data_IF_381146473101
#
_entry.id   IF_381146473101
#
_cell.length_a   1.000
_cell.length_b   1.000
_cell.length_c   1.000
_cell.angle_alpha   90.00
_cell.angle_beta   90.00
_cell.angle_gamma   90.00
#
_symmetry.space_group_name_H-M   'P 1'
#
loop_
_entity.id
_entity.type
_entity.pdbx_description
1 polymer ?
#
# COMPACT_ATOMS: atom_id res chain seq x y z
N UNK A 1 -18.74 17.59 -43.53
CA UNK A 1 -17.62 17.96 -43.26
C UNK A 1 -17.94 18.04 -41.78
N UNK A 2 -17.12 16.89 -40.64
CA UNK A 2 -16.74 17.30 -39.40
C UNK A 2 -16.65 18.98 -39.07
N UNK A 3 -17.50 20.49 -38.61
CA UNK A 3 -17.03 21.46 -38.28
C UNK A 3 -15.44 21.06 -37.07
N UNK A 4 -14.53 21.54 -36.99
CA UNK A 4 -13.56 21.66 -35.98
C UNK A 4 -14.18 22.76 -35.08
N UNK A 5 -14.13 22.44 -34.00
CA UNK A 5 -14.39 22.98 -32.93
C UNK A 5 -12.98 23.78 -32.06
N UNK A 6 -13.18 25.08 -32.02
CA UNK A 6 -12.30 25.73 -31.58
C UNK A 6 -12.16 25.79 -29.87
N UNK A 7 -11.50 25.08 -29.42
CA UNK A 7 -10.89 24.83 -27.67
C UNK A 7 -9.80 26.06 -27.53
N UNK A 8 -10.00 26.98 -26.74
CA UNK A 8 -9.32 27.17 -25.77
C UNK A 8 -9.06 26.82 -24.29
N UNK A 9 -8.13 26.89 -23.89
CA UNK A 9 -7.87 26.25 -22.08
C UNK A 9 -6.76 27.60 -21.61
N UNK A 10 -7.27 27.94 -20.61
CA UNK A 10 -6.45 28.87 -19.65
C UNK A 10 -6.01 28.08 -18.83
N UNK A 11 -4.75 27.68 -18.24
CA UNK A 11 -4.41 27.74 -16.87
C UNK A 11 -3.82 28.30 -15.98
N UNK A 12 -4.58 28.68 -14.68
CA UNK A 12 -4.18 29.90 -13.58
C UNK A 12 -3.18 28.70 -12.62
N UNK A 13 -1.77 28.93 -12.35
CA UNK A 13 -1.50 27.83 -11.15
C UNK A 13 -0.74 28.68 -10.54
N UNK A 14 -1.16 28.36 -8.94
CA UNK A 14 -0.81 28.95 -7.80
C UNK A 14 0.53 28.34 -7.04
N UNK A 15 1.25 28.53 -6.35
CA UNK A 15 2.23 27.83 -5.36
C UNK A 15 0.97 27.90 -4.23
N UNK A 16 1.58 26.74 -3.39
CA UNK A 16 1.16 26.63 -1.93
C UNK A 16 2.19 25.97 -1.63
N UNK A 17 2.52 26.63 0.16
CA UNK A 17 3.81 25.95 0.55
C UNK A 17 2.85 25.86 2.47
N UNK A 18 3.19 24.60 2.44
CA UNK A 18 2.97 24.37 3.90
C UNK A 18 4.61 24.07 4.36
N UNK A 19 4.40 23.83 5.82
CA UNK A 19 5.88 23.06 6.80
C UNK A 19 5.09 21.75 7.18
N UNK A 20 5.66 20.87 6.84
CA UNK A 20 5.84 19.11 6.78
C UNK A 20 6.61 18.97 8.41
N UNK A 21 6.49 17.67 9.10
CA UNK A 21 7.41 17.54 10.39
C UNK A 21 7.61 15.89 9.93
N UNK A 22 8.86 15.33 10.71
CA UNK A 22 8.70 14.13 10.68
C UNK A 22 9.21 14.56 11.88
N UNK A 23 8.26 12.71 12.59
CA UNK A 23 8.63 12.46 14.13
C UNK A 23 9.69 11.23 14.35
N UNK A 24 10.44 11.45 14.79
CA UNK A 24 11.71 10.31 15.29
C UNK A 24 11.87 10.09 16.50
N UNK A 25 11.74 8.67 16.72
CA UNK A 25 12.44 8.42 18.29
C UNK A 25 13.33 7.63 18.02
N UNK A 26 14.15 7.36 19.15
CA UNK A 26 15.66 6.45 18.96
C UNK A 26 15.39 6.00 20.62
N UNK A 27 15.88 4.24 20.30
CA UNK A 27 16.02 3.23 20.93
C UNK A 27 17.35 2.84 21.06
N UNK A 28 18.38 3.27 21.97
CA UNK A 28 19.41 3.02 22.02
C UNK A 28 19.95 1.71 23.04
N UNK A 29 19.82 0.49 22.23
CA UNK A 29 20.11 -1.10 22.96
C UNK A 29 21.72 -1.22 22.74
N UNK A 30 22.44 -0.28 22.87
CA UNK A 30 23.79 -0.99 22.78
C UNK A 30 24.45 -2.01 21.85
N UNK A 31 23.33 -2.13 20.74
CA UNK A 31 23.78 -2.62 19.37
C UNK A 31 24.72 -1.94 18.40
N UNK A 32 25.31 -3.22 17.72
CA UNK A 32 25.68 -2.71 16.51
C UNK A 32 25.23 -2.28 15.10
N UNK A 33 23.97 -2.92 15.05
CA UNK A 33 22.73 -1.86 13.82
C UNK A 33 21.66 -1.64 14.31
N UNK A 34 21.18 -0.87 13.50
CA UNK A 34 19.78 0.42 13.87
C UNK A 34 18.83 -0.72 13.28
N UNK A 35 17.32 -0.92 13.05
CA UNK A 35 16.06 -0.97 12.68
C UNK A 35 15.64 0.47 12.58
N UNK A 36 15.22 0.04 11.33
CA UNK A 36 13.96 1.29 11.21
C UNK A 36 12.30 1.21 11.35
N UNK A 37 11.76 1.51 11.75
CA UNK A 37 10.46 1.01 12.07
C UNK A 37 9.70 2.59 11.17
N UNK A 38 9.03 2.44 10.14
CA UNK A 38 8.34 3.40 9.43
C UNK A 38 6.78 3.46 9.72
N UNK A 39 5.79 4.18 9.57
CA UNK A 39 4.16 4.93 9.15
C UNK A 39 4.65 5.90 8.87
N UNK A 40 3.73 6.59 7.99
CA UNK A 40 3.13 7.82 7.98
C UNK A 40 1.59 8.56 8.83
N UNK A 41 2.05 9.88 9.00
CA UNK A 41 0.75 9.87 10.10
C UNK A 41 0.06 10.92 9.48
N UNK A 42 0.25 11.68 8.29
CA UNK A 42 -0.43 12.53 7.68
C UNK A 42 -1.85 11.68 7.01
N UNK A 43 -2.77 12.20 7.01
CA UNK A 43 -3.75 12.08 5.79
C UNK A 43 -4.93 12.95 5.44
N UNK A 44 -5.68 12.95 4.08
CA UNK A 44 -6.04 14.36 3.89
C UNK A 44 -7.01 14.91 4.24
N UNK A 45 -6.70 14.96 5.12
CA UNK A 45 -8.05 16.31 5.90
C UNK A 45 -9.22 16.22 5.76
N UNK A 46 -9.78 17.72 4.99
CA UNK A 46 -10.86 17.39 4.42
C UNK A 46 -11.21 17.29 3.09
N UNK A 47 -10.34 16.07 2.58
CA UNK A 47 -10.33 15.73 0.98
C UNK A 47 -9.76 16.10 0.28
N UNK A 48 -10.03 16.46 -1.01
CA UNK A 48 -9.45 16.94 -1.95
C UNK A 48 -8.80 15.94 -3.34
N UNK A 49 -7.96 16.45 -4.20
CA UNK A 49 -8.10 15.56 -4.95
C UNK A 49 -7.82 13.91 -4.87
N UNK A 50 -7.18 13.66 -4.00
CA UNK A 50 -6.87 12.32 -3.88
C UNK A 50 -7.84 11.25 -2.98
N UNK A 51 -9.09 12.55 -2.48
CA UNK A 51 -10.38 11.88 -2.15
C UNK A 51 -11.59 10.81 -3.02
N UNK A 52 -11.61 9.65 -2.14
CA UNK A 52 -12.55 8.77 -3.36
C UNK A 52 -14.29 9.13 -2.95
N UNK A 53 -14.35 10.25 -1.95
CA UNK A 53 -15.29 10.36 -1.66
C UNK A 53 -16.32 11.49 -2.88
N UNK A 54 -17.40 11.12 -2.67
CA UNK A 54 -18.58 12.25 -3.46
C UNK A 54 -19.20 12.60 -3.02
N UNK A 55 -19.78 12.58 -1.26
CA UNK A 55 -20.87 13.63 -0.59
C UNK A 55 -19.83 14.97 -0.16
N UNK A 56 -20.57 15.50 0.36
CA UNK A 56 -20.32 17.14 0.63
C UNK A 56 -18.90 16.93 1.78
N UNK A 57 -17.89 18.37 1.60
CA UNK A 57 -16.51 18.02 2.24
C UNK A 57 -16.98 17.32 3.49
N UNK A 58 -16.01 16.51 4.77
CA UNK A 58 -16.14 16.35 5.18
C UNK A 58 -14.41 15.62 5.52
N UNK A 59 -14.23 15.82 6.98
CA UNK A 59 -12.69 14.91 7.64
C UNK A 59 -12.35 13.73 7.07
N UNK A 60 -11.44 13.19 6.78
CA UNK A 60 -11.07 12.09 6.22
C UNK A 60 -10.21 11.78 7.51
N UNK A 61 -10.52 10.92 8.43
CA UNK A 61 -9.70 10.81 9.55
C UNK A 61 -8.89 9.60 9.60
N UNK A 62 -8.82 8.55 8.72
CA UNK A 62 -7.51 8.03 7.94
C UNK A 62 -7.06 6.61 9.36
N UNK A 63 -8.40 6.38 9.58
CA UNK A 63 -8.25 5.22 11.03
C UNK A 63 -6.93 4.40 10.86
N UNK A 64 -7.36 3.73 9.15
CA UNK A 64 -6.94 2.77 8.55
C UNK A 64 -5.27 3.25 7.93
N UNK A 65 -5.37 4.31 7.12
CA UNK A 65 -4.68 4.85 6.46
C UNK A 65 -4.55 6.26 6.67
N UNK A 66 -3.12 6.87 7.67
CA UNK A 66 -2.35 5.32 8.38
C UNK A 66 -2.45 5.67 9.75
N UNK A 67 -3.35 6.28 10.37
CA UNK A 67 -3.58 5.89 12.16
C UNK A 67 -3.48 4.36 12.56
N UNK A 68 -3.64 3.42 11.72
CA UNK A 68 -3.13 2.48 12.23
C UNK A 68 -1.71 1.56 12.10
N UNK A 69 -0.50 2.12 10.93
CA UNK A 69 0.62 1.93 11.10
C UNK A 69 1.34 2.66 12.30
N UNK A 70 0.71 4.11 12.33
CA UNK A 70 1.29 4.93 13.47
C UNK A 70 1.09 4.24 14.99
N UNK A 71 -0.12 3.53 15.20
CA UNK A 71 -0.68 3.22 16.32
C UNK A 71 0.54 1.96 16.50
N UNK A 72 0.56 1.22 15.48
CA UNK A 72 1.23 0.16 15.89
C UNK A 72 2.55 0.35 16.03
N UNK A 73 3.22 1.00 15.42
CA UNK A 73 4.45 2.12 15.82
C UNK A 73 4.93 2.01 17.08
N UNK A 74 3.58 2.84 17.60
CA UNK A 74 3.54 3.34 19.25
C UNK A 74 3.77 2.31 20.18
N UNK A 75 2.73 1.24 19.86
CA UNK A 75 2.83 0.34 20.72
C UNK A 75 3.97 -0.51 20.25
N UNK A 76 4.82 -0.81 19.26
CA UNK A 76 6.16 -1.67 19.25
C UNK A 76 7.13 -0.74 20.00
N UNK A 77 6.99 0.72 19.70
CA UNK A 77 7.81 1.41 20.76
C UNK A 77 8.01 1.16 22.26
N UNK A 78 6.70 1.69 22.90
CA UNK A 78 6.08 0.69 23.85
C UNK A 78 6.70 -0.22 24.54
N UNK A 79 6.78 -1.35 23.56
CA UNK A 79 7.70 -2.86 23.83
C UNK A 79 8.64 -2.71 23.68
N UNK A 80 9.71 -1.95 22.96
CA UNK A 80 10.77 -1.96 22.76
C UNK A 80 11.57 -1.24 24.05
N UNK A 81 11.00 -0.05 24.29
CA UNK A 81 11.79 1.03 25.59
C UNK A 81 11.69 -0.18 26.72
N UNK A 82 11.05 -1.42 26.93
CA UNK A 82 10.74 -2.02 28.15
C UNK A 82 11.30 -3.06 28.31
N UNK A 83 12.29 -3.59 26.93
CA UNK A 83 13.32 -4.92 27.10
C UNK A 83 14.92 -4.59 27.25
N UNK A 84 15.13 -5.42 27.16
CA UNK A 84 16.56 -5.68 27.58
C UNK A 84 17.25 -6.93 26.55
N UNK A 85 16.00 -7.57 26.45
CA UNK A 85 16.66 -8.84 24.82
C UNK A 85 16.41 -8.34 23.66
N UNK A 86 16.62 -7.12 23.08
CA UNK A 86 16.64 -6.73 22.13
C UNK A 86 17.96 -6.95 21.08
N UNK A 87 17.42 -7.14 20.13
CA UNK A 87 18.70 -7.27 18.72
C UNK A 87 19.15 -6.35 18.31
N UNK A 88 18.52 -5.22 17.89
CA UNK A 88 19.06 -3.71 17.48
C UNK A 88 18.65 -2.74 18.37
N UNK A 89 19.20 -1.73 17.81
CA UNK A 89 18.69 -0.05 18.20
C UNK A 89 17.66 0.01 17.13
N UNK A 90 16.47 0.94 17.70
CA UNK A 90 15.19 0.80 17.01
C UNK A 90 15.38 2.73 16.75
N UNK A 91 15.09 2.91 15.20
CA UNK A 91 14.97 4.11 14.91
C UNK A 91 13.15 4.34 14.58
N UNK A 92 12.33 4.85 15.24
CA UNK A 92 11.02 4.74 14.66
C UNK A 92 10.82 6.06 14.28
N UNK A 93 10.21 5.98 12.91
CA UNK A 93 9.79 6.99 12.32
C UNK A 93 8.38 7.12 11.64
N UNK A 94 7.87 8.42 11.94
CA UNK A 94 6.79 8.80 11.50
C UNK A 94 6.55 10.04 10.89
N UNK A 95 5.96 9.65 9.51
CA UNK A 95 6.65 10.58 8.19
C UNK A 95 5.20 11.64 8.26
N UNK A 96 5.18 12.71 7.25
CA UNK A 96 4.19 13.81 7.14
C UNK A 96 4.32 13.90 5.58
N UNK A 97 3.27 14.30 4.95
CA UNK A 97 3.18 14.32 3.34
C UNK A 97 3.75 13.22 2.81
N UNK A 98 3.24 11.77 3.21
CA UNK A 98 3.37 11.12 2.65
C UNK A 98 1.95 10.98 1.17
N UNK A 99 1.23 11.44 1.65
CA UNK A 99 0.20 11.37 0.72
C UNK A 99 -0.26 12.53 -0.34
N UNK A 100 1.17 12.99 -0.19
CA UNK A 100 1.79 14.33 -1.62
C UNK A 100 2.73 13.73 -2.40
N UNK A 101 3.24 12.50 -2.31
CA UNK A 101 4.53 11.89 -3.07
C UNK A 101 5.67 11.10 -1.96
N UNK A 102 5.59 10.90 -0.69
CA UNK A 102 6.50 10.16 -0.11
C UNK A 102 7.57 11.48 0.35
N UNK A 103 6.71 12.67 0.99
CA UNK A 103 7.83 13.95 0.32
C UNK A 103 8.51 13.59 1.62
N UNK A 104 7.75 13.14 3.32
CA UNK A 104 9.05 13.48 4.40
C UNK A 104 9.57 12.53 4.36
N UNK A 105 9.49 10.76 4.43
CA UNK A 105 10.15 9.97 3.78
C UNK A 105 11.32 10.30 3.27
N UNK A 106 11.48 10.91 1.78
CA UNK A 106 12.24 11.18 0.77
C UNK A 106 13.03 12.38 1.27
N UNK A 107 12.40 12.96 2.08
CA UNK A 107 13.38 14.61 2.45
C UNK A 107 14.87 13.69 3.82
N UNK A 108 13.91 13.39 4.72
CA UNK A 108 14.75 12.27 5.46
C UNK A 108 15.82 11.75 5.14
N UNK A 109 15.68 10.67 4.13
CA UNK A 109 16.65 9.75 3.38
C UNK A 109 17.76 10.71 2.56
N UNK A 110 17.13 11.57 2.35
CA UNK A 110 18.15 12.49 1.92
C UNK A 110 18.56 13.74 2.04
N UNK A 111 18.69 13.76 3.92
CA UNK A 111 18.77 14.82 4.42
C UNK A 111 19.07 14.28 5.88
N UNK A 112 19.56 13.20 6.03
CA UNK A 112 19.55 12.31 6.98
C UNK A 112 20.22 12.85 8.42
N UNK A 113 19.86 12.78 9.78
CA UNK A 113 19.96 12.88 11.18
C UNK A 113 20.72 11.63 11.26
N UNK A 114 20.85 10.29 10.95
CA UNK A 114 21.08 9.15 11.15
C UNK A 114 22.07 8.63 10.22
N UNK A 115 23.55 7.91 10.89
CA UNK A 115 24.34 7.29 9.74
C UNK A 115 23.70 5.84 9.31
N UNK A 116 23.07 5.85 7.82
CA UNK A 116 22.45 5.40 6.98
C UNK A 116 23.21 4.17 7.21
N UNK A 117 24.22 4.10 7.08
CA UNK A 117 25.26 2.46 7.30
C UNK A 117 25.33 1.95 8.44
N UNK A 118 24.38 2.25 9.56
CA UNK A 118 24.23 1.72 10.72
C UNK A 118 22.89 0.86 10.51
N UNK A 119 22.25 1.08 9.76
CA UNK A 119 20.65 1.01 9.69
C UNK A 119 20.67 -0.66 8.59
N UNK A 120 20.38 -1.61 9.29
CA UNK A 120 20.35 -2.60 8.71
C UNK A 120 18.68 -3.01 7.76
N UNK A 121 17.85 -2.75 8.17
CA UNK A 121 16.86 -2.78 7.30
C UNK A 121 15.67 -1.95 7.99
N UNK A 122 14.63 -1.70 6.98
CA UNK A 122 13.43 -0.80 7.41
C UNK A 122 12.53 -1.41 7.08
N UNK A 123 11.33 -1.55 8.18
CA UNK A 123 10.14 -1.98 7.87
C UNK A 123 8.94 -0.85 8.40
N UNK A 124 8.28 -0.68 6.84
CA UNK A 124 7.02 -0.16 6.55
C UNK A 124 5.74 -0.58 7.06
N UNK A 125 4.96 -0.12 7.89
CA UNK A 125 3.42 0.04 8.00
C UNK A 125 2.71 0.77 7.82
N UNK A 126 2.04 0.55 6.97
CA UNK A 126 0.58 1.21 5.90
C UNK A 126 -0.37 0.20 5.73
N UNK A 127 -1.90 0.80 6.16
CA UNK A 127 -3.10 -0.08 6.18
C UNK A 127 -2.77 -1.18 6.89
N UNK A 128 -2.65 -1.17 7.61
CA UNK A 128 -2.35 -2.84 9.17
C UNK A 128 -3.61 -3.04 9.78
N UNK A 129 -4.58 -1.97 10.09
CA UNK A 129 -5.89 -2.37 11.06
C UNK A 129 -6.64 -2.85 9.76
N UNK A 130 -6.73 -3.45 9.23
CA UNK A 130 -8.12 -3.98 8.37
C UNK A 130 -7.32 -5.90 7.94
N UNK A 131 -6.75 -6.08 9.24
CA UNK A 131 -6.24 -7.72 8.83
C UNK A 131 -7.74 -8.66 9.13
N UNK A 132 -7.72 -9.59 7.93
CA UNK A 132 -9.07 -10.35 7.66
C UNK A 132 -8.46 -11.64 6.78
N UNK A 133 -9.28 -12.55 7.75
CA UNK A 133 -8.62 -14.20 7.33
C UNK A 133 -7.08 -14.33 7.52
N UNK A 134 -6.59 -13.80 8.21
CA UNK A 134 -4.71 -13.35 8.42
C UNK A 134 -4.07 -13.09 7.28
N UNK A 135 -4.80 -12.88 6.15
CA UNK A 135 -4.24 -12.49 5.25
C UNK A 135 -3.17 -11.16 5.21
N UNK A 136 -2.14 -10.89 5.01
CA UNK A 136 -1.08 -10.12 5.23
C UNK A 136 -0.06 -10.01 3.71
N UNK A 137 -0.17 -8.74 3.11
CA UNK A 137 1.00 -8.60 1.97
C UNK A 137 2.33 -8.31 2.36
N UNK A 138 3.35 -8.70 2.40
CA UNK A 138 4.87 -7.81 2.69
C UNK A 138 5.23 -7.60 0.77
N UNK A 139 5.54 -6.53 1.06
CA UNK A 139 6.02 -6.22 -0.12
C UNK A 139 7.52 -5.68 0.18
N UNK A 140 8.70 -5.94 -0.63
CA UNK A 140 10.20 -5.79 -0.79
C UNK A 140 10.91 -6.88 -0.16
N UNK A 141 10.23 -8.43 -0.55
CA UNK A 141 10.79 -9.25 -0.32
C UNK A 141 12.08 -10.28 -1.07
N UNK A 142 12.11 -9.33 -2.04
CA UNK A 142 13.02 -9.77 -2.77
C UNK A 142 14.54 -8.41 -2.46
N UNK A 143 14.58 -7.90 -1.68
CA UNK A 143 15.57 -6.59 -1.14
C UNK A 143 16.39 -7.50 -0.77
N UNK A 144 16.25 -8.12 -0.22
CA UNK A 144 17.74 -9.11 0.32
C UNK A 144 17.25 -10.54 0.49
N UNK A 145 18.97 -11.37 0.63
CA UNK A 145 18.78 -12.66 0.27
C UNK A 145 18.32 -13.34 0.85
N UNK A 146 18.69 -12.81 2.54
CA UNK A 146 18.16 -13.87 3.39
C UNK A 146 16.60 -13.65 4.09
N UNK A 147 15.81 -12.97 3.41
CA UNK A 147 14.50 -12.32 3.59
C UNK A 147 13.77 -13.82 2.93
N UNK A 148 14.11 -14.80 2.27
CA UNK A 148 13.32 -15.79 1.63
C UNK A 148 12.78 -17.06 2.74
N UNK A 149 14.90 -17.32 3.57
CA UNK A 149 14.53 -17.89 4.89
C UNK A 149 13.93 -17.32 5.84
N UNK A 150 14.14 -16.05 6.17
CA UNK A 150 13.39 -15.33 7.29
C UNK A 150 11.86 -15.54 7.39
N UNK A 151 11.08 -14.99 6.04
CA UNK A 151 9.62 -15.54 6.30
C UNK A 151 9.82 -17.05 5.43
N UNK A 152 10.47 -18.21 5.33
CA UNK A 152 9.92 -18.75 5.12
C UNK A 152 8.87 -20.17 6.04
N UNK A 153 9.31 -19.97 6.94
CA UNK A 153 8.54 -20.43 8.21
C UNK A 153 7.30 -19.39 8.58
N UNK A 154 6.01 -20.01 8.68
CA UNK A 154 5.10 -19.77 9.24
C UNK A 154 5.11 -18.62 10.56
N UNK A 155 4.73 -18.00 10.40
CA UNK A 155 4.69 -16.95 11.72
C UNK A 155 2.86 -16.23 12.26
N UNK A 156 2.45 -16.71 13.51
CA UNK A 156 1.85 -16.32 14.06
C UNK A 156 0.06 -16.73 13.47
N UNK A 157 0.37 -17.82 12.35
CA UNK A 157 -0.74 -18.12 11.88
C UNK A 157 -1.18 -17.29 10.25
N UNK A 158 0.02 -16.05 10.29
CA UNK A 158 -0.17 -15.13 9.17
C UNK A 158 -0.34 -16.27 8.00
N UNK A 159 -1.51 -15.74 6.76
CA UNK A 159 -1.31 -15.92 4.97
C UNK A 159 -0.62 -14.87 4.43
N UNK A 160 1.03 -15.03 3.96
CA UNK A 160 1.80 -13.95 4.10
C UNK A 160 1.95 -13.97 2.09
N UNK A 161 1.56 -13.16 1.81
CA UNK A 161 1.75 -13.11 0.09
C UNK A 161 3.02 -11.99 0.32
N UNK A 162 3.60 -12.59 -0.35
CA UNK A 162 5.05 -12.28 -0.59
C UNK A 162 5.32 -11.15 -1.69
N UNK A 163 5.28 -10.37 -2.12
CA UNK A 163 5.54 -9.42 -3.44
C UNK A 163 7.49 -8.96 -3.09
N UNK A 164 7.98 -9.57 -4.09
CA UNK A 164 9.72 -8.89 -4.12
C UNK A 164 9.57 -7.53 -4.41
N UNK A 165 9.02 -6.70 -4.93
CA UNK A 165 9.59 -5.34 -5.54
C UNK A 165 9.83 -4.45 -4.03
N UNK A 166 10.79 -3.63 -3.70
CA UNK A 166 11.30 -3.07 -3.20
C UNK A 166 10.49 -1.45 -3.58
N UNK A 167 9.82 -1.28 -4.64
CA UNK A 167 9.13 0.53 -4.99
C UNK A 167 7.40 -0.26 -4.61
N UNK A 168 6.85 1.02 -4.31
CA UNK A 168 5.81 0.73 -3.79
C UNK A 168 5.19 2.08 -3.60
N UNK A 169 3.81 2.03 -3.89
CA UNK A 169 3.17 3.70 -3.30
C UNK A 169 3.52 3.84 -1.80
N UNK A 170 4.44 3.91 -0.90
CA UNK A 170 4.41 4.36 0.80
C UNK A 170 6.13 3.94 0.68
N UNK A 171 6.34 4.75 2.13
CA UNK A 171 7.55 5.36 2.68
C UNK A 171 8.74 4.01 2.41
N UNK A 172 8.35 2.97 2.17
CA UNK A 172 9.89 2.22 2.12
C UNK A 172 10.83 2.20 0.70
N UNK A 173 10.05 3.07 -0.12
CA UNK A 173 10.09 3.30 -1.68
C UNK A 173 11.82 4.45 -1.02
N UNK A 174 11.20 5.24 -0.34
CA UNK A 174 12.32 6.11 -0.11
C UNK A 174 14.07 5.42 0.36
N UNK A 175 13.71 4.61 1.15
CA UNK A 175 14.43 3.20 2.14
C UNK A 175 15.30 2.95 0.88
N UNK A 176 14.82 1.94 -0.12
CA UNK A 176 15.04 1.54 -0.73
C UNK A 176 15.92 1.77 -2.05
N UNK A 177 15.25 3.40 -2.65
CA UNK A 177 16.68 3.89 -2.74
C UNK A 177 17.91 4.31 -2.54
N UNK A 178 17.81 3.90 -1.42
CA UNK A 178 19.43 4.20 -0.68
C UNK A 178 20.18 2.79 -0.71
N UNK A 179 19.72 1.99 -1.35
CA UNK A 179 20.21 0.57 -1.00
C UNK A 179 20.06 -0.44 -0.01
N UNK A 180 19.13 0.32 1.13
CA UNK A 180 18.61 -0.85 2.14
C UNK A 180 17.59 -1.91 2.16
N UNK A 181 17.65 -3.34 2.41
CA UNK A 181 16.65 -4.09 2.54
C UNK A 181 15.71 -3.34 3.18
N UNK A 182 14.17 -3.56 2.62
CA UNK A 182 12.99 -3.23 3.38
C UNK A 182 11.93 -4.19 3.62
N UNK A 183 10.71 -3.79 4.22
CA UNK A 183 9.84 -4.67 4.14
C UNK A 183 8.56 -3.44 4.28
N UNK A 184 7.69 -3.66 3.64
CA UNK A 184 6.20 -3.19 3.90
C UNK A 184 4.82 -3.86 4.09
N UNK A 185 4.90 -3.53 5.30
CA UNK A 185 3.14 -4.55 5.67
C UNK A 185 1.96 -3.62 5.22
N UNK A 186 0.88 -4.77 4.74
CA UNK A 186 -0.27 -4.01 3.76
C UNK A 186 -1.29 -5.22 4.38
N UNK A 187 -2.26 -4.69 4.61
CA UNK A 187 -3.43 -5.63 5.18
C UNK A 187 -4.67 -5.40 4.14
N UNK A 188 -4.08 -5.05 2.67
CA UNK A 188 -5.34 -4.99 1.60
C UNK A 188 -6.18 -3.18 2.07
N UNK A 189 -6.73 -3.55 0.49
CA UNK A 189 -7.61 -2.05 0.81
C UNK A 189 -8.65 -2.42 1.43
N UNK A 190 -9.28 -1.29 1.21
CA UNK A 190 -11.44 -1.21 1.36
C UNK A 190 -11.91 -0.19 1.16
N UNK A 191 -13.31 -0.47 0.87
CA UNK A 191 -14.17 0.58 0.59
C UNK A 191 -14.25 1.50 1.42
N UNK A 192 -13.69 2.00 2.43
CA UNK A 192 -13.39 3.20 2.92
C UNK A 192 -12.13 3.99 3.03
N UNK A 193 -10.97 3.09 2.13
CA UNK A 193 -9.81 4.31 1.89
C UNK A 193 -10.14 5.49 1.46
N UNK A 194 -9.27 6.44 1.58
CA UNK A 194 -9.28 7.61 1.21
C UNK A 194 -11.15 8.12 0.93
N UNK A 195 -11.52 7.90 1.99
CA UNK A 195 -13.25 8.35 2.53
C UNK A 195 -13.18 8.87 4.19
N UNK A 196 -14.07 9.94 4.40
CA UNK A 196 -14.60 10.06 5.52
C UNK A 196 -14.72 8.71 6.23
N UNK A 197 -15.54 7.50 5.93
CA UNK A 197 -15.76 6.17 6.61
C UNK A 197 -14.55 5.61 6.90
N UNK A 198 -12.93 5.99 6.79
CA UNK A 198 -12.10 5.43 7.36
C UNK A 198 -12.21 5.54 8.89
N UNK A 199 -12.55 5.15 9.90
CA UNK A 199 -12.69 5.76 10.91
C UNK A 199 -12.18 4.09 11.98
N UNK A 200 -12.24 4.56 12.99
CA UNK A 200 -11.46 4.01 14.59
C UNK A 200 -12.28 2.40 14.47
N UNK A 201 -13.57 2.64 14.58
CA UNK A 201 -14.40 1.29 15.08
C UNK A 201 -14.79 0.60 14.28
N UNK A 202 -13.68 0.29 13.10
CA UNK A 202 -13.89 -0.45 12.12
C UNK A 202 -12.49 -1.05 11.89
N UNK A 203 -11.81 -0.72 12.73
CA UNK A 203 -10.30 -1.18 13.08
C UNK A 203 -10.03 -2.93 13.75
N UNK A 204 -9.46 -3.43 13.37
CA UNK A 204 -9.11 -5.09 13.81
C UNK A 204 -7.97 -4.57 14.95
N UNK A 205 -7.81 -4.19 16.12
CA UNK A 205 -7.09 -3.97 16.88
C UNK A 205 -5.79 -5.26 17.30
N UNK A 206 -7.20 -6.14 17.26
CA UNK A 206 -6.30 -7.71 17.63
C UNK A 206 -5.25 -8.27 16.59
N UNK A 207 -5.97 -7.73 15.03
CA UNK A 207 -4.74 -8.10 14.01
C UNK A 207 -4.01 -7.41 14.29
N UNK A 208 -3.70 -6.42 14.87
CA UNK A 208 -2.48 -5.03 14.87
C UNK A 208 -1.93 -5.83 15.90
N UNK A 209 -2.35 -6.43 17.46
CA UNK A 209 -1.36 -6.56 18.11
C UNK A 209 -0.42 -8.34 17.51
N UNK A 210 -1.43 -8.90 16.88
CA UNK A 210 -0.66 -9.75 16.00
C UNK A 210 0.59 -9.25 15.38
N UNK A 211 0.28 -8.34 14.14
CA UNK A 211 1.50 -7.47 13.27
C UNK A 211 2.14 -7.01 14.24
N UNK A 212 2.37 -6.20 15.48
CA UNK A 212 3.54 -6.03 16.47
C UNK A 212 4.16 -7.13 16.71
N UNK A 213 3.55 -8.21 16.92
CA UNK A 213 4.55 -9.83 17.34
C UNK A 213 5.08 -10.11 16.09
N UNK A 214 4.28 -10.01 14.34
CA UNK A 214 5.17 -10.11 13.54
C UNK A 214 6.34 -9.46 13.14
N UNK A 215 6.14 -7.69 13.46
CA UNK A 215 7.49 -7.38 13.45
C UNK A 215 8.62 -7.61 14.26
N UNK A 216 8.28 -8.13 15.78
CA UNK A 216 9.41 -9.39 16.87
C UNK A 216 9.71 -10.04 16.19
N UNK A 217 9.31 -10.84 15.52
CA UNK A 217 9.16 -12.33 14.94
C UNK A 217 10.98 -11.99 13.49
N UNK A 218 10.04 -11.19 12.54
CA UNK A 218 11.33 -11.22 12.01
C UNK A 218 12.51 -10.68 12.33
N UNK A 219 12.60 -9.63 13.68
CA UNK A 219 14.02 -8.72 13.67
C UNK A 219 14.27 -9.93 14.79
N UNK A 220 13.66 -10.85 15.28
CA UNK A 220 14.26 -11.91 16.09
C UNK A 220 15.02 -12.95 14.70
N UNK A 221 14.58 -12.85 14.07
CA UNK A 221 15.16 -14.13 12.91
C UNK A 221 16.08 -13.58 12.10
N UNK A 222 15.60 -12.38 11.85
CA UNK A 222 17.11 -11.99 11.42
C UNK A 222 17.99 -11.48 11.82
N UNK A 223 18.36 -11.42 13.28
CA UNK A 223 19.47 -11.04 14.26
C UNK A 223 19.82 -12.25 14.22
N UNK A 224 19.71 -13.69 13.28
CA UNK A 224 20.93 -15.04 13.14
C UNK A 224 21.72 -14.62 12.05
N UNK A 225 21.43 -13.70 11.34
CA UNK A 225 22.53 -13.28 10.16
C UNK A 225 23.06 -12.07 10.64
N UNK A 226 24.59 -12.35 10.43
CA UNK A 226 25.62 -11.13 10.70
C UNK A 226 25.15 -9.48 9.99
N UNK A 227 24.79 -9.68 8.81
CA UNK A 227 23.67 -8.43 8.11
C UNK A 227 23.40 -9.14 7.09
N UNK A 228 21.98 -8.35 6.56
CA UNK A 228 21.62 -8.57 5.35
C UNK A 228 22.13 -8.14 4.13
N UNK A 229 22.09 -8.96 2.94
CA UNK A 229 22.56 -8.65 1.64
C UNK A 229 21.78 -7.90 0.71
N UNK A 230 21.72 -6.62 1.28
CA UNK A 230 21.03 -6.28 -0.26
C UNK A 230 21.20 -6.28 -1.44
N UNK A 231 20.05 -6.47 -2.16
CA UNK A 231 19.81 -6.53 -3.81
C UNK A 231 18.73 -5.95 -4.43
N UNK A 232 18.89 -5.55 -5.63
CA UNK A 232 18.05 -4.47 -6.32
C UNK A 232 16.69 -5.62 -6.42
N UNK A 233 16.19 -5.50 -6.47
CA UNK A 233 14.61 -6.21 -7.02
C UNK A 233 14.67 -5.91 -8.89
N UNK A 234 14.14 -6.68 -9.66
CA UNK A 234 13.99 -6.75 -10.94
C UNK A 234 12.66 -6.49 -11.05
N UNK A 235 11.86 -5.99 -10.77
CA UNK A 235 10.27 -5.64 -10.44
C UNK A 235 10.38 -4.05 -11.84
N UNK A 236 11.30 -3.66 -12.13
CA UNK A 236 11.56 -2.67 -13.55
C UNK A 236 11.75 -3.02 -14.50
N UNK A 237 11.35 -4.20 -14.63
CA UNK A 237 11.03 -4.62 -16.49
C UNK A 237 9.54 -3.32 -16.01
N UNK A 238 9.74 -2.22 -16.40
CA UNK A 238 8.44 -1.64 -16.87
C UNK A 238 7.38 -2.05 -17.32
N UNK A 239 6.59 -2.66 -16.97
CA UNK A 239 5.05 -2.64 -17.60
C UNK A 239 5.07 -1.36 -17.58
N UNK A 240 5.55 -0.38 -18.42
CA UNK A 240 4.28 0.52 -18.79
C UNK A 240 3.17 -0.19 -18.43
N UNK A 241 2.42 0.93 -17.15
CA UNK A 241 1.13 1.15 -17.47
C UNK A 241 0.76 1.54 -18.59
N UNK A 242 -0.66 0.69 -19.16
CA UNK A 242 -0.80 1.82 -20.35
C UNK A 242 -1.54 2.62 -20.07
N UNK A 243 -1.44 3.54 -20.82
CA UNK A 243 -2.28 5.02 -20.70
C UNK A 243 -3.83 4.35 -20.36
N UNK A 244 -4.85 4.72 -19.61
CA UNK A 244 -6.25 4.32 -19.69
C UNK A 244 -7.03 5.53 -19.45
N UNK A 245 -7.67 6.11 -20.96
CA UNK A 245 -8.93 7.11 -20.23
C UNK A 245 -9.92 6.59 -19.93
N UNK A 246 -10.46 5.35 -18.88
CA UNK A 246 -11.49 4.71 -18.79
C UNK A 246 -11.13 3.90 -17.53
N UNK A 247 -12.55 4.01 -16.41
CA UNK A 247 -12.12 2.81 -15.29
C UNK A 247 -14.02 2.48 -14.83
N UNK A 248 -13.70 1.28 -14.35
CA UNK A 248 -14.63 0.85 -14.08
C UNK A 248 -15.02 1.00 -12.63
N UNK A 249 -14.58 1.83 -12.27
CA UNK A 249 -14.95 2.41 -10.98
C UNK A 249 -14.96 1.42 -9.85
N UNK A 250 -13.88 -0.24 -9.70
CA UNK A 250 -13.34 -0.99 -9.20
C UNK A 250 -12.52 -0.43 -8.12
N UNK A 251 -12.37 -1.50 -6.98
CA UNK A 251 -11.51 -1.69 -6.35
C UNK A 251 -10.59 -2.90 -6.03
N UNK A 252 -9.59 -3.22 -6.18
CA UNK A 252 -9.16 -4.73 -6.70
C UNK A 252 -8.37 -5.19 -5.29
N UNK A 253 -8.70 -6.45 -4.92
CA UNK A 253 -8.37 -7.10 -3.78
C UNK A 253 -6.75 -7.47 -4.04
N UNK A 254 -5.36 -6.91 -3.72
CA UNK A 254 -4.44 -6.76 -3.92
C UNK A 254 -3.77 -8.33 -3.02
N UNK A 255 -4.58 -8.93 -2.14
CA UNK A 255 -4.29 -9.13 -1.54
C UNK A 255 -4.67 -10.92 -2.29
N UNK A 256 -5.60 -10.80 -3.17
CA UNK A 256 -6.00 -12.04 -4.41
C UNK A 256 -4.73 -12.71 -4.70
N UNK A 257 -4.64 -14.27 -5.04
CA UNK A 257 -3.65 -14.74 -5.50
C UNK A 257 -3.91 -15.78 -6.30
N UNK A 258 -5.64 -15.95 -6.47
CA UNK A 258 -5.84 -16.23 -7.78
C UNK A 258 -5.92 -16.20 -9.14
N UNK A 259 -6.19 -16.64 -10.22
CA UNK A 259 -6.63 -16.11 -11.77
C UNK A 259 -7.39 -15.28 -11.53
N UNK A 260 -7.60 -14.04 -12.38
CA UNK A 260 -8.28 -12.90 -12.61
C UNK A 260 -8.25 -11.34 -11.45
N UNK A 261 -9.04 -10.68 -11.08
CA UNK A 261 -8.91 -9.63 -10.55
C UNK A 261 -10.27 -9.88 -9.55
N UNK A 262 -9.89 -9.67 -8.35
CA UNK A 262 -10.86 -10.00 -7.34
C UNK A 262 -11.17 -8.55 -6.60
N UNK A 263 -12.21 -8.38 -6.43
CA UNK A 263 -12.19 -6.80 -6.00
C UNK A 263 -13.06 -6.72 -4.87
N UNK A 264 -12.78 -5.71 -3.69
CA UNK A 264 -12.93 -5.42 -2.71
C UNK A 264 -14.53 -4.66 -2.69
N UNK A 265 -14.81 -4.18 -3.83
CA UNK A 265 -15.91 -3.55 -3.65
C UNK A 265 -16.04 -2.46 -5.80
N UNK A 266 -16.92 -1.74 -5.70
CA UNK A 266 -17.26 -1.09 -6.58
C UNK A 266 -18.19 0.40 -6.46
N UNK A 267 -17.76 1.75 -6.71
CA UNK A 267 -17.88 2.63 -6.59
C UNK A 267 -19.28 2.74 -7.35
N UNK A 268 -20.25 3.25 -6.31
CA UNK A 268 -21.75 3.72 -6.67
C UNK A 268 -22.03 4.56 -7.63
N UNK A 269 -22.49 4.28 -8.85
CA UNK A 269 -22.61 5.07 -9.90
C UNK A 269 -21.35 4.88 -11.31
N UNK A 270 -20.82 4.26 -10.66
CA UNK A 270 -19.47 3.77 -12.01
C UNK A 270 -19.47 2.38 -12.56
N UNK A 271 -19.09 2.43 -14.39
CA UNK A 271 -19.95 1.68 -15.02
C UNK A 271 -19.74 0.37 -14.27
N UNK A 272 -18.73 -0.30 -13.24
CA UNK A 272 -18.59 -1.75 -12.79
C UNK A 272 -19.77 -2.01 -11.53
N UNK A 273 -20.38 -0.44 -11.06
CA UNK A 273 -21.33 -0.84 -9.62
C UNK A 273 -22.50 -0.79 -10.29
N UNK A 274 -22.69 -0.29 -12.06
CA UNK A 274 -24.24 -0.37 -12.86
C UNK A 274 -23.59 -1.65 -13.34
N UNK A 275 -22.83 -2.28 -13.99
CA UNK A 275 -23.22 -3.57 -14.13
C UNK A 275 -23.20 -4.57 -13.48
N UNK A 276 -23.37 -4.49 -12.05
CA UNK A 276 -24.10 -5.07 -10.98
C UNK A 276 -22.82 -5.84 -10.23
N UNK A 277 -21.00 -5.33 -10.49
CA UNK A 277 -20.14 -5.99 -9.55
C UNK A 277 -20.71 -5.33 -7.84
N UNK A 278 -19.69 -6.59 -7.70
CA UNK A 278 -20.26 -6.27 -6.14
C UNK A 278 -19.07 -6.63 -5.19
N UNK A 279 -18.56 -6.30 -3.71
CA UNK A 279 -17.74 -7.09 -3.35
C UNK A 279 -17.11 -8.49 -3.62
N UNK A 280 -16.06 -8.86 -3.31
CA UNK A 280 -15.70 -10.48 -3.69
C UNK A 280 -15.94 -11.05 -5.64
N UNK A 281 -16.56 -10.56 -5.66
CA UNK A 281 -16.86 -10.89 -7.43
C UNK A 281 -14.97 -10.79 -8.01
N UNK A 282 -14.75 -12.06 -8.91
CA UNK A 282 -13.35 -12.40 -9.84
C UNK A 282 -13.91 -12.12 -11.14
N UNK A 283 -13.19 -10.56 -11.61
CA UNK A 283 -13.13 -10.30 -12.63
C UNK A 283 -12.11 -11.26 -14.14
N UNK A 284 -12.67 -11.83 -14.83
CA UNK A 284 -12.16 -12.82 -15.59
C UNK A 284 -11.96 -12.35 -17.32
N UNK A 285 -12.85 -11.50 -17.33
CA UNK A 285 -12.54 -11.07 -18.69
C UNK A 285 -13.07 -9.39 -19.33
N UNK A 286 -12.76 -8.76 -19.98
CA UNK A 286 -12.89 -7.37 -20.69
C UNK A 286 -12.73 -7.17 -22.01
N UNK A 287 -14.29 -7.76 -22.81
CA UNK A 287 -14.28 -7.31 -23.96
C UNK A 287 -13.49 -9.21 -24.67
N UNK A 288 -12.50 -9.07 -25.56
CA UNK A 288 -11.82 -9.77 -26.03
C UNK A 288 -10.62 -10.21 -24.93
N UNK A 289 -10.14 -9.28 -23.98
CA UNK A 289 -9.02 -9.70 -23.37
C UNK A 289 -9.18 -9.96 -21.79
N UNK A 290 -8.65 -11.34 -21.73
CA UNK A 290 -8.55 -12.00 -20.15
C UNK A 290 -7.67 -11.62 -19.91
N UNK A 291 -8.24 -11.71 -18.22
CA UNK A 291 -7.90 -10.70 -16.96
C UNK A 291 -7.12 -11.80 -16.60
N UNK A 292 -6.28 -12.47 -15.94
CA UNK A 292 -5.55 -13.42 -14.75
C UNK A 292 -4.73 -12.18 -13.70
N UNK A 293 -4.39 -11.25 -14.02
CA UNK A 293 -3.97 -10.61 -12.97
C UNK A 293 -4.08 -9.02 -12.98
N UNK A 294 -3.77 -7.70 -12.34
CA UNK A 294 -3.90 -6.88 -12.11
C UNK A 294 -3.98 -5.54 -13.38
N UNK A 295 -1.87 -6.23 -14.16
CA UNK A 295 -2.20 -5.59 -14.94
C UNK A 295 -2.40 -5.62 -16.69
N UNK A 296 -3.12 -7.05 -16.42
CA UNK A 296 -4.18 -7.78 -17.60
C UNK A 296 -5.82 -6.66 -17.41
N UNK A 297 -5.43 -6.15 -16.88
CA UNK A 297 -6.49 -5.42 -16.26
C UNK A 297 -6.67 -4.01 -16.86
N UNK A 298 -5.38 -3.60 -16.14
CA UNK A 298 -5.36 -2.12 -16.69
C UNK A 298 -4.81 -2.08 -18.29
N UNK A 299 -3.94 -3.17 -18.94
CA UNK A 299 -3.97 -3.18 -20.23
C UNK A 299 -5.99 -3.11 -21.02
N UNK A 300 -6.58 -4.25 -20.40
CA UNK A 300 -7.72 -3.85 -20.82
C UNK A 300 -8.43 -2.98 -20.98
N UNK A 301 -8.21 -2.33 -19.74
CA UNK A 301 -8.65 -0.72 -19.62
C UNK A 301 -8.06 0.51 -20.87
N UNK A 302 -7.00 -0.19 -21.55
CA UNK A 302 -6.46 0.67 -22.26
C UNK A 302 -6.71 0.55 -23.53
N UNK A 303 -7.66 -0.41 -23.82
CA UNK A 303 -8.07 -0.54 -25.28
C UNK A 303 -9.42 0.19 -25.46
N UNK A 304 -10.22 0.64 -24.05
CA UNK A 304 -11.30 1.43 -24.25
C UNK A 304 -11.39 2.99 -24.24
N UNK A 305 -12.63 3.65 -24.39
CA UNK A 305 -12.44 5.06 -24.59
C UNK A 305 -14.18 5.16 -23.92
N UNK A 306 -14.24 6.55 -23.45
CA UNK A 306 -15.39 6.58 -22.97
C UNK A 306 -16.79 6.74 -23.92
N UNK A 307 -17.98 5.68 -23.63
CA UNK A 307 -18.95 5.78 -24.68
C UNK A 307 -18.59 4.44 -25.24
N UNK A 308 -17.80 3.71 -25.14
CA UNK A 308 -17.43 2.50 -25.70
C UNK A 308 -18.06 1.54 -24.61
N UNK A 309 -18.90 0.29 -25.35
CA UNK A 309 -19.49 -0.46 -24.67
C UNK A 309 -18.95 -2.01 -25.02
N UNK A 310 -18.80 -2.85 -24.09
CA UNK A 310 -18.07 -4.06 -24.10
C UNK A 310 -18.95 -5.40 -23.22
N UNK A 311 -18.57 -6.33 -23.50
CA UNK A 311 -18.94 -7.18 -22.40
C UNK A 311 -17.65 -7.59 -21.21
N UNK A 312 -18.59 -7.95 -19.84
CA UNK A 312 -17.75 -7.61 -18.88
C UNK A 312 -18.09 -9.08 -18.45
N UNK A 313 -17.13 -10.03 -17.98
CA UNK A 313 -17.54 -11.81 -17.45
C UNK A 313 -16.68 -11.52 -16.18
N UNK A 314 -16.88 -12.09 -15.21
CA UNK A 314 -16.45 -12.08 -13.94
C UNK A 314 -17.41 -13.23 -13.19
N UNK A 315 -16.92 -13.66 -12.02
CA UNK A 315 -17.36 -15.38 -11.08
C UNK A 315 -17.67 -14.45 -9.87
N UNK A 316 -18.70 -14.96 -9.81
CA UNK A 316 -20.20 -14.99 -8.37
C UNK A 316 -19.98 -15.96 -7.90
N UNK A 317 -19.46 -16.27 -6.40
CA UNK A 317 -20.24 -17.63 -6.02
C UNK A 317 -19.59 -18.97 -6.98
N UNK A 318 -18.81 -18.77 -7.43
CA UNK A 318 -18.12 -20.10 -8.30
C UNK A 318 -19.09 -19.91 -9.57
N UNK A 319 -19.81 -19.26 -10.07
CA UNK A 319 -20.77 -18.93 -11.26
C UNK A 319 -20.40 -17.59 -12.14
N UNK A 320 -20.21 -17.64 -13.19
CA UNK A 320 -19.84 -17.20 -14.68
C UNK A 320 -21.26 -16.04 -14.63
N UNK A 321 -20.74 -14.93 -14.79
CA UNK A 321 -22.08 -13.80 -14.80
C UNK A 321 -21.14 -13.01 -16.06
N UNK A 322 -22.35 -12.86 -17.19
CA UNK A 322 -22.04 -12.16 -18.02
C UNK A 322 -22.42 -10.91 -18.18
N UNK A 323 -21.98 -9.58 -18.47
CA UNK A 323 -22.87 -8.59 -18.27
C UNK A 323 -22.45 -7.40 -19.32
N UNK A 324 -23.11 -6.63 -20.24
CA UNK A 324 -22.86 -5.31 -20.95
C UNK A 324 -22.31 -4.50 -20.15
N UNK A 325 -21.34 -3.69 -20.44
CA UNK A 325 -20.69 -2.37 -19.68
C UNK A 325 -20.90 -1.41 -20.47
N UNK A 326 -20.98 -0.20 -20.01
CA UNK A 326 -20.62 0.95 -21.06
C UNK A 326 -19.57 1.86 -20.08
N UNK A 327 -18.36 2.41 -20.43
CA UNK A 327 -17.33 3.32 -19.78
C UNK A 327 -17.65 4.58 -20.13
#
# INVERSE_FOLDING_TARGET
>A
MKRAQKVALGVSMSERFSDGYNVIGYIQNNKRKTVVLGAHYDHLGMGGENSLYKGPVAIHNGADDNGSGTTLLLEVMRYYAQRQDTNYNYLIQFYSAEELGLIGSKYWTNHTTFPLKEVEYMINSDMVGRLRDNRLQISGTGTAVEWDEILAKPIHGLDIKKDPAGVGPSDQTSFYYKDLPVLHLFTGTHNDYHKPTDDADKINYKGMAKLASLIYTITVRTANYENLTFQKTTSSERKTTPNFSVTLGVMPDYLFGGPGLRIDGATEGRPGSNAGLKAGDVIMKIGDIAIYDIYAYMTALGAFKKGDMTVLVYVRDGEEVETEITF
#
